data_IF_694198462446
#
_entry.id   IF_694198462446
#
_cell.length_a   1.000
_cell.length_b   1.000
_cell.length_c   1.000
_cell.angle_alpha   90.00
_cell.angle_beta   90.00
_cell.angle_gamma   90.00
#
_symmetry.space_group_name_H-M   'P 1'
#
loop_
_entity.id
_entity.type
_entity.pdbx_description
1 polymer ?
#
# COMPACT_ATOMS: atom_id res chain seq x y z
N UNK A 1 -0.84 -38.94 -48.75
CA UNK A 1 -0.26 -39.74 -47.17
C UNK A 1 -0.13 -38.18 -46.42
N UNK A 2 -0.09 -38.39 -45.23
CA UNK A 2 -0.72 -37.34 -43.88
C UNK A 2 0.66 -36.69 -43.80
N UNK A 3 0.69 -35.57 -43.38
CA UNK A 3 1.83 -34.62 -43.18
C UNK A 3 1.54 -34.16 -41.63
N UNK A 4 2.81 -34.44 -41.34
CA UNK A 4 3.40 -34.41 -39.66
C UNK A 4 2.68 -33.28 -38.41
N UNK A 5 2.47 -34.10 -37.57
CA UNK A 5 2.27 -33.42 -36.51
C UNK A 5 2.65 -32.70 -35.50
N UNK A 6 2.46 -30.85 -35.99
CA UNK A 6 4.07 -30.17 -35.35
C UNK A 6 2.67 -30.09 -33.87
N UNK A 7 3.86 -30.23 -32.95
CA UNK A 7 3.79 -30.17 -31.52
C UNK A 7 4.35 -29.11 -30.96
N UNK A 8 3.56 -28.04 -30.62
CA UNK A 8 3.78 -26.47 -29.94
C UNK A 8 4.24 -26.92 -28.77
N UNK A 9 5.23 -26.03 -28.65
CA UNK A 9 6.21 -26.46 -27.91
C UNK A 9 5.45 -24.33 -27.44
N UNK A 10 4.76 -24.91 -25.99
CA UNK A 10 4.37 -23.73 -25.57
C UNK A 10 5.61 -22.54 -24.56
N UNK A 11 5.92 -21.79 -25.37
CA UNK A 11 7.11 -20.74 -24.59
C UNK A 11 6.24 -20.03 -23.28
N UNK A 12 6.59 -20.31 -22.15
CA UNK A 12 6.85 -19.71 -20.75
C UNK A 12 6.78 -18.32 -21.27
N UNK A 13 6.44 -17.61 -21.19
CA UNK A 13 6.27 -15.75 -21.22
C UNK A 13 6.46 -15.54 -19.31
N UNK A 14 7.31 -14.93 -19.67
CA UNK A 14 8.11 -14.30 -18.37
C UNK A 14 7.30 -12.96 -18.76
N UNK A 15 6.36 -12.26 -18.12
CA UNK A 15 5.73 -11.20 -18.11
C UNK A 15 6.33 -10.55 -16.91
N UNK A 16 7.70 -9.95 -16.73
CA UNK A 16 7.76 -8.93 -15.83
C UNK A 16 7.56 -7.63 -16.16
N UNK A 17 6.46 -7.28 -15.17
CA UNK A 17 5.93 -6.18 -14.84
C UNK A 17 5.62 -5.62 -13.92
N UNK A 18 6.28 -5.70 -12.97
CA UNK A 18 5.25 -5.12 -11.15
C UNK A 18 5.26 -3.75 -11.57
N UNK A 19 4.01 -3.03 -12.13
CA UNK A 19 3.36 -1.55 -12.20
C UNK A 19 3.92 -0.89 -10.71
N UNK A 20 4.98 0.21 -11.13
CA UNK A 20 4.92 1.14 -10.55
C UNK A 20 3.74 2.24 -10.73
N UNK A 21 2.70 1.47 -9.90
CA UNK A 21 1.44 2.39 -9.04
C UNK A 21 2.49 3.41 -8.44
N UNK A 22 2.62 4.34 -9.10
CA UNK A 22 2.82 5.57 -8.20
C UNK A 22 1.90 6.26 -8.63
N UNK A 23 0.72 6.34 -7.75
CA UNK A 23 -0.55 6.77 -7.47
C UNK A 23 -0.10 7.73 -5.84
N UNK A 24 1.58 8.88 -6.05
CA UNK A 24 1.36 10.01 -5.36
C UNK A 24 0.11 10.47 -4.85
N UNK A 25 -0.27 10.36 -3.96
CA UNK A 25 -1.52 11.20 -3.87
C UNK A 25 -1.08 12.95 -3.90
N UNK A 26 -0.95 13.41 -4.98
CA UNK A 26 -0.92 14.87 -4.75
C UNK A 26 -1.72 15.27 -4.05
N UNK A 27 -1.48 16.07 -2.60
CA UNK A 27 -2.23 16.94 -2.14
C UNK A 27 -3.45 17.16 -2.06
N UNK A 28 -4.06 16.63 -1.08
CA UNK A 28 -4.86 17.13 -0.12
C UNK A 28 -4.70 17.01 1.59
N UNK A 29 -3.28 18.00 2.08
CA UNK A 29 -3.31 18.64 2.53
C UNK A 29 -4.94 18.92 3.94
N UNK A 30 -4.88 18.20 4.56
CA UNK A 30 -6.04 17.74 5.59
C UNK A 30 -6.38 16.14 6.13
N UNK A 31 -5.72 16.41 7.50
CA UNK A 31 -5.93 15.91 8.47
C UNK A 31 -6.48 14.34 8.08
N UNK A 32 -6.36 13.64 7.18
CA UNK A 32 -7.24 12.15 6.89
C UNK A 32 -7.06 11.29 7.69
N UNK A 33 -7.93 10.97 8.35
CA UNK A 33 -8.00 9.27 8.92
C UNK A 33 -6.91 8.38 8.08
N UNK A 34 -5.96 7.91 8.15
CA UNK A 34 -5.31 7.32 6.92
C UNK A 34 -5.33 5.80 7.99
N UNK A 35 -5.75 5.44 9.26
CA UNK A 35 -5.71 4.15 9.89
C UNK A 35 -6.60 4.41 11.15
N UNK A 36 -6.80 3.14 11.78
CA UNK A 36 -7.37 3.13 13.31
C UNK A 36 -6.62 2.24 13.81
N UNK A 37 -6.42 1.78 14.99
CA UNK A 37 -5.18 0.88 15.45
C UNK A 37 -5.75 1.07 16.77
N UNK A 38 -5.79 -0.43 17.40
CA UNK A 38 -5.99 -0.80 19.42
C UNK A 38 -4.53 -0.19 19.72
N UNK A 39 -3.86 0.11 19.46
CA UNK A 39 -2.36 -0.47 20.42
C UNK A 39 -1.61 0.87 19.65
N UNK A 40 -1.43 2.08 20.26
CA UNK A 40 -0.38 3.00 19.76
C UNK A 40 1.21 2.28 19.32
N UNK A 41 1.86 1.83 20.06
CA UNK A 41 2.85 0.89 18.81
C UNK A 41 2.40 0.71 17.54
N UNK A 42 1.53 0.08 17.50
CA UNK A 42 0.73 -0.08 15.77
C UNK A 42 0.24 0.95 15.15
N UNK A 43 -0.29 2.19 15.74
CA UNK A 43 -0.21 3.54 15.27
C UNK A 43 1.26 4.09 14.58
N UNK A 44 1.86 4.27 15.72
CA UNK A 44 3.48 5.02 15.33
C UNK A 44 4.02 3.95 14.45
N UNK A 45 4.25 2.86 14.36
CA UNK A 45 4.67 1.83 13.14
C UNK A 45 4.17 2.22 11.81
N UNK A 46 3.19 2.21 11.62
CA UNK A 46 2.25 2.24 10.15
C UNK A 46 2.71 4.09 10.21
N UNK A 47 2.68 4.60 10.96
CA UNK A 47 2.88 6.33 10.69
C UNK A 47 4.15 6.64 10.29
N UNK A 48 5.01 5.89 11.10
CA UNK A 48 6.42 6.14 10.24
C UNK A 48 6.85 5.17 9.01
N UNK A 49 6.18 4.24 9.16
CA UNK A 49 6.16 2.95 7.53
C UNK A 49 5.79 4.48 6.25
N UNK A 50 4.65 4.87 6.89
CA UNK A 50 4.32 5.93 5.68
C UNK A 50 5.21 6.61 5.45
N UNK A 51 5.60 7.46 6.18
CA UNK A 51 7.21 8.51 6.12
C UNK A 51 7.74 8.38 5.25
N UNK A 52 8.56 7.07 5.96
CA UNK A 52 10.13 5.78 4.89
C UNK A 52 9.27 5.75 3.74
N UNK A 53 8.04 5.62 3.01
CA UNK A 53 7.64 5.28 1.90
C UNK A 53 6.53 6.70 1.07
N UNK A 54 7.08 7.64 1.56
CA UNK A 54 6.52 9.22 1.00
C UNK A 54 5.14 8.79 1.08
N UNK A 55 4.24 8.17 1.62
CA UNK A 55 2.87 7.84 1.58
C UNK A 55 2.47 9.17 2.26
N UNK A 56 2.99 10.04 3.22
CA UNK A 56 2.71 10.94 3.85
C UNK A 56 3.87 11.97 4.37
N UNK A 57 3.33 13.46 4.62
CA UNK A 57 4.67 14.15 5.29
C UNK A 57 5.03 13.91 6.40
N UNK A 58 3.93 13.73 7.47
CA UNK A 58 3.68 13.78 9.00
C UNK A 58 2.93 12.86 9.12
N UNK A 59 3.04 12.65 10.53
CA UNK A 59 1.95 11.81 10.66
C UNK A 59 1.25 12.17 12.13
N UNK A 60 -0.14 11.52 12.81
CA UNK A 60 -0.44 11.68 14.18
C UNK A 60 -1.00 10.96 14.72
N UNK A 61 -0.97 10.24 15.57
CA UNK A 61 -1.41 9.17 16.09
C UNK A 61 -2.55 9.51 17.63
N UNK A 62 -3.62 9.77 17.52
CA UNK A 62 -4.53 10.49 18.72
C UNK A 62 -5.18 9.13 19.31
N UNK A 63 -5.15 9.26 20.37
CA UNK A 63 -6.38 8.53 21.07
C UNK A 63 -7.65 8.97 21.10
N UNK A 64 -8.67 8.44 20.97
CA UNK A 64 -9.69 8.59 20.83
C UNK A 64 -10.40 7.90 21.87
N UNK A 65 -10.45 8.47 23.12
CA UNK A 65 -11.19 7.36 24.02
C UNK A 65 -12.09 7.12 23.97
N UNK A 66 -13.26 7.57 23.08
CA UNK A 66 -14.47 7.28 23.05
C UNK A 66 -14.88 5.86 21.94
N UNK A 67 -13.67 5.75 21.36
CA UNK A 67 -13.66 4.34 20.81
C UNK A 67 -12.88 3.71 21.18
N UNK A 68 -11.69 3.91 21.97
CA UNK A 68 -10.98 3.58 22.67
C UNK A 68 -9.81 2.81 22.12
N UNK A 69 -9.60 3.69 20.86
CA UNK A 69 -8.30 3.14 19.77
C UNK A 69 -7.76 4.20 19.55
N UNK A 70 -6.41 4.04 18.83
CA UNK A 70 -5.75 5.30 18.28
C UNK A 70 -6.06 5.21 16.31
N UNK A 71 -6.16 6.96 16.55
CA UNK A 71 -6.55 7.19 15.30
C UNK A 71 -5.21 7.66 14.48
N UNK A 72 -4.97 7.13 13.36
CA UNK A 72 -3.42 7.75 12.40
C UNK A 72 -4.00 9.00 11.76
N UNK A 73 -3.78 10.17 12.15
CA UNK A 73 -4.13 11.54 10.90
C UNK A 73 -2.54 11.38 9.73
N UNK A 74 -2.86 11.94 8.60
CA UNK A 74 -2.00 11.77 7.81
C UNK A 74 -2.31 12.62 6.08
#
# INVERSE_FOLDING_TARGET
MRKVRAVLVTAVVVLGTSLTIGATPAQADGERVAGIFRYEPDCERVGTQGVNQDWWNDYECEWEGRYRYFFLYA
#
